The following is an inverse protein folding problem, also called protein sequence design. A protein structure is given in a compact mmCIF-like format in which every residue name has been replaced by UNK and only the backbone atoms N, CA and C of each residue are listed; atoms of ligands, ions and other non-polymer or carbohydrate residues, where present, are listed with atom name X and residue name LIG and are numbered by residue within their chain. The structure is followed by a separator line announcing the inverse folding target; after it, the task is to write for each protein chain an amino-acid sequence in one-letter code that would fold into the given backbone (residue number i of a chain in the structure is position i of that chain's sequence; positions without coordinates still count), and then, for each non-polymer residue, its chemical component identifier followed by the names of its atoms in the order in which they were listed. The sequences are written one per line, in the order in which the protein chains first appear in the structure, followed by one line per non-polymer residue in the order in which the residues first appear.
data_IF_741630730206
#
_entry.id   IF_741630730206
#
_cell.length_a   1.000
_cell.length_b   1.000
_cell.length_c   1.000
_cell.angle_alpha   90.00
_cell.angle_beta   90.00
_cell.angle_gamma   90.00
#
_symmetry.space_group_name_H-M   'P 1'
#
loop_
_entity.id
_entity.type
_entity.pdbx_description
1 polymer ?
#
# COMPACT_ATOMS: atom_id res chain seq x y z
N UNK A 1 32.47 26.68 19.04
CA UNK A 1 31.38 27.18 19.90
C UNK A 1 31.01 28.91 18.88
N UNK A 2 30.13 28.42 18.46
CA UNK A 2 29.10 29.60 17.92
C UNK A 2 27.49 29.16 18.38
N UNK A 3 26.51 29.62 19.49
CA UNK A 3 25.56 29.73 19.79
C UNK A 3 24.80 30.24 18.50
N UNK A 4 23.46 29.43 17.69
CA UNK A 4 23.17 30.01 16.50
C UNK A 4 21.55 30.09 17.67
N UNK A 5 20.99 31.56 18.09
CA UNK A 5 19.60 31.78 18.55
C UNK A 5 18.47 31.61 17.62
N UNK A 6 17.59 30.37 17.88
CA UNK A 6 16.54 30.09 17.49
C UNK A 6 15.59 31.46 17.46
N UNK A 7 15.39 32.29 16.54
CA UNK A 7 14.09 33.24 17.05
C UNK A 7 12.77 32.19 17.09
N UNK A 8 11.82 32.65 18.01
CA UNK A 8 10.58 31.68 17.84
C UNK A 8 9.78 33.05 16.78
N UNK A 9 9.25 32.56 15.78
CA UNK A 9 8.68 33.09 14.98
C UNK A 9 7.04 32.72 15.03
N UNK A 10 6.26 33.54 15.88
CA UNK A 10 4.92 33.25 16.18
C UNK A 10 4.16 33.16 15.07
N UNK A 11 3.85 32.11 14.47
CA UNK A 11 2.72 31.55 13.77
C UNK A 11 1.70 32.35 14.07
N UNK A 12 1.34 33.49 13.66
CA UNK A 12 -0.67 34.09 13.64
C UNK A 12 -0.88 32.88 12.73
N UNK A 13 -2.15 32.65 13.54
CA UNK A 13 -3.08 31.75 12.76
C UNK A 13 -4.10 33.00 11.97
N UNK A 14 -3.68 32.21 10.43
CA UNK A 14 -4.58 32.79 9.22
C UNK A 14 -5.66 32.03 9.35
N UNK A 15 -6.77 32.58 9.57
CA UNK A 15 -8.03 32.11 9.47
C UNK A 15 -8.41 31.83 7.54
N UNK A 16 -8.22 30.68 7.14
CA UNK A 16 -8.09 30.30 5.90
C UNK A 16 -9.69 30.65 5.46
N UNK A 17 -10.06 31.52 4.98
CA UNK A 17 -11.34 31.98 4.25
C UNK A 17 -11.51 31.00 3.50
N UNK A 18 -13.06 30.72 3.72
CA UNK A 18 -13.63 28.98 3.11
C UNK A 18 -14.36 29.38 1.61
N UNK A 19 -14.07 30.59 1.13
CA UNK A 19 -14.70 31.06 -0.32
C UNK A 19 -13.37 30.52 -1.34
N UNK A 20 -12.05 30.35 -1.31
CA UNK A 20 -11.14 30.45 -2.35
C UNK A 20 -10.67 28.65 -2.82
N UNK A 21 -11.38 27.81 -2.43
CA UNK A 21 -11.37 26.78 -3.21
C UNK A 21 -12.75 26.24 -4.00
N UNK A 22 -13.38 27.61 -4.78
CA UNK A 22 -14.43 27.17 -5.56
C UNK A 22 -13.98 27.00 -7.22
N UNK A 23 -13.04 26.73 -7.79
CA UNK A 23 -12.92 25.99 -8.99
C UNK A 23 -11.61 25.10 -9.32
N UNK A 24 -11.90 24.46 -8.60
CA UNK A 24 -10.38 23.02 -8.94
C UNK A 24 -11.73 22.43 -9.60
N UNK A 25 -11.83 22.41 -10.99
CA UNK A 25 -12.26 21.82 -11.86
C UNK A 25 -11.77 20.28 -12.11
N UNK A 26 -12.07 19.63 -12.19
CA UNK A 26 -11.84 18.40 -11.94
C UNK A 26 -11.26 18.20 -13.45
N UNK A 27 -9.88 17.27 -13.63
CA UNK A 27 -8.79 17.29 -14.58
C UNK A 27 -10.25 16.43 -15.72
N UNK A 28 -9.44 16.62 -16.69
CA UNK A 28 -10.53 16.02 -18.18
C UNK A 28 -9.77 14.09 -18.06
N UNK A 29 -11.00 13.57 -16.87
CA UNK A 29 -11.05 12.09 -16.55
C UNK A 29 -11.70 11.07 -17.80
N UNK A 30 -11.25 10.82 -18.16
CA UNK A 30 -11.74 9.92 -19.71
C UNK A 30 -11.85 8.10 -19.32
N UNK A 31 -12.58 7.85 -19.76
CA UNK A 31 -13.15 6.13 -19.44
C UNK A 31 -13.34 5.53 -20.20
N UNK A 32 -13.07 4.58 -20.76
CA UNK A 32 -13.20 3.30 -22.09
C UNK A 32 -13.16 1.85 -21.72
N UNK A 33 -13.93 1.03 -22.35
CA UNK A 33 -13.37 -0.49 -22.20
C UNK A 33 -13.29 -0.72 -23.94
N UNK A 34 -11.80 -1.49 -24.08
CA UNK A 34 -11.63 -1.93 -25.01
C UNK A 34 -12.84 -3.21 -25.98
N UNK A 35 -12.85 -3.22 -26.68
CA UNK A 35 -13.79 -4.71 -27.49
C UNK A 35 -13.23 -6.18 -26.15
N UNK A 36 -11.82 -6.12 -26.24
CA UNK A 36 -11.32 -7.48 -25.53
C UNK A 36 -11.86 -6.95 -23.91
N UNK A 37 -12.49 -6.40 -23.56
CA UNK A 37 -12.68 -6.33 -22.39
C UNK A 37 -12.07 -5.62 -21.04
N UNK A 38 -10.45 -5.15 -21.56
CA UNK A 38 -9.61 -4.02 -21.13
C UNK A 38 -9.93 -2.71 -20.67
N UNK A 39 -10.18 -2.41 -19.37
CA UNK A 39 -10.81 -1.30 -18.96
C UNK A 39 -9.44 -0.01 -19.31
N UNK A 40 -9.70 1.32 -19.66
CA UNK A 40 -8.86 2.30 -19.89
C UNK A 40 -9.29 3.51 -19.20
N UNK A 41 -8.69 4.08 -19.07
CA UNK A 41 -8.88 5.16 -17.82
C UNK A 41 -7.77 6.49 -18.01
N UNK A 42 -7.94 7.73 -18.34
CA UNK A 42 -6.56 8.44 -18.57
C UNK A 42 -7.47 9.71 -17.54
N UNK A 43 -5.99 10.83 -17.02
CA UNK A 43 -6.35 12.13 -16.83
C UNK A 43 -5.74 13.33 -17.70
N UNK A 44 -5.84 14.14 -18.06
CA UNK A 44 -5.37 14.90 -19.14
C UNK A 44 -4.80 16.11 -18.19
N UNK A 45 -3.29 15.81 -18.00
CA UNK A 45 -2.82 17.07 -17.43
C UNK A 45 -2.30 18.15 -18.57
N UNK A 46 -2.83 19.36 -19.19
CA UNK A 46 -1.99 19.87 -20.25
C UNK A 46 -0.71 20.50 -20.33
N UNK A 47 -0.20 21.27 -19.09
CA UNK A 47 0.77 21.45 -18.75
C UNK A 47 2.37 20.59 -18.44
N UNK A 48 1.77 19.26 -18.23
CA UNK A 48 2.89 18.06 -18.25
C UNK A 48 3.84 18.05 -19.11
N UNK A 49 4.93 17.62 -19.24
CA UNK A 49 6.04 17.05 -19.89
C UNK A 49 6.32 15.98 -19.91
N UNK A 50 5.43 14.96 -18.66
CA UNK A 50 5.67 13.68 -19.13
C UNK A 50 4.41 13.30 -18.93
N UNK A 51 4.35 11.72 -19.48
CA UNK A 51 3.38 10.60 -19.25
C UNK A 51 3.81 10.06 -18.28
N UNK A 52 2.86 9.45 -17.25
CA UNK A 52 2.53 8.31 -16.54
C UNK A 52 1.40 7.08 -17.04
N UNK A 53 2.00 6.14 -17.48
CA UNK A 53 0.98 4.87 -18.12
C UNK A 53 1.55 3.85 -17.25
N UNK A 54 0.49 3.17 -16.98
CA UNK A 54 0.76 1.91 -16.40
C UNK A 54 -0.17 0.54 -16.28
N UNK A 55 -0.24 -0.72 -16.17
CA UNK A 55 -1.19 -1.99 -16.31
C UNK A 55 -1.39 -2.21 -15.13
N UNK A 56 -2.62 -2.37 -14.07
CA UNK A 56 -3.03 -3.02 -13.39
C UNK A 56 -3.66 -4.20 -13.73
N UNK A 57 -2.96 -5.12 -12.55
CA UNK A 57 -4.41 -6.35 -12.72
C UNK A 57 -5.08 -6.76 -11.34
N UNK A 58 -6.44 -7.30 -11.02
CA UNK A 58 -6.83 -6.96 -9.86
C UNK A 58 -6.77 -8.20 -9.11
N UNK A 59 -5.19 -8.72 -9.42
CA UNK A 59 -4.61 -10.12 -8.58
C UNK A 59 -3.63 -10.28 -7.88
N UNK A 60 -3.51 -10.35 -6.59
CA UNK A 60 -2.46 -10.50 -6.22
C UNK A 60 -2.21 -11.90 -5.52
N UNK A 61 -0.87 -11.32 -3.71
CA UNK A 61 -0.43 -12.59 -3.15
C UNK A 61 -1.93 -13.40 -2.49
N UNK A 62 -3.12 -12.31 -2.03
CA UNK A 62 -4.15 -12.91 -1.65
C UNK A 62 -4.78 -14.23 -2.87
N UNK A 63 -4.63 -13.89 -4.17
CA UNK A 63 -5.37 -15.20 -4.74
C UNK A 63 -4.18 -16.00 -5.14
N UNK A 64 -2.98 -16.78 -4.76
CA UNK A 64 -2.14 -17.13 -5.06
C UNK A 64 -3.18 -19.08 -4.58
N UNK A 65 -2.69 -19.72 -4.86
CA UNK A 65 -2.58 -21.37 -4.45
C UNK A 65 -1.58 -20.87 -3.20
N UNK A 66 -1.58 -21.72 -2.01
CA UNK A 66 -1.11 -21.83 -1.16
C UNK A 66 0.15 -22.93 -1.48
N UNK A 67 0.58 -23.54 -2.12
CA UNK A 67 1.60 -24.36 -3.09
C UNK A 67 2.13 -23.24 -3.74
N UNK A 68 1.80 -21.99 -4.23
CA UNK A 68 2.46 -21.06 -5.07
C UNK A 68 2.37 -19.73 -4.56
N UNK A 69 2.51 -19.97 -2.81
CA UNK A 69 2.42 -19.00 -2.49
C UNK A 69 3.65 -17.78 -3.00
N UNK A 70 3.71 -16.02 -3.38
CA UNK A 70 4.82 -15.80 -3.55
C UNK A 70 5.02 -15.95 -5.57
N UNK A 71 3.79 -16.01 -6.14
CA UNK A 71 3.89 -16.06 -7.55
C UNK A 71 3.64 -15.29 -8.37
N UNK A 72 2.77 -13.79 -7.33
CA UNK A 72 3.09 -12.53 -8.20
C UNK A 72 4.09 -11.93 -8.25
N UNK A 73 4.67 -12.10 -6.69
CA UNK A 73 5.68 -11.37 -6.92
C UNK A 73 6.80 -12.20 -7.60
N UNK A 74 6.81 -12.91 -7.67
CA UNK A 74 7.91 -13.58 -8.79
C UNK A 74 7.82 -13.73 -10.01
N UNK A 75 6.52 -13.37 -10.65
CA UNK A 75 6.09 -13.34 -12.26
C UNK A 75 6.26 -11.56 -12.09
N UNK A 76 6.12 -10.22 -11.34
CA UNK A 76 6.99 -9.26 -11.63
C UNK A 76 8.42 -8.98 -11.49
N UNK A 77 8.95 -9.75 -11.16
CA UNK A 77 10.10 -9.96 -11.54
C UNK A 77 10.51 -10.53 -12.94
N UNK A 78 9.78 -11.72 -13.43
CA UNK A 78 9.74 -11.80 -14.76
C UNK A 78 9.38 -11.40 -15.81
N UNK A 79 8.81 -10.75 -15.71
CA UNK A 79 8.41 -9.62 -16.77
C UNK A 79 9.05 -8.65 -17.29
N UNK A 80 9.91 -8.74 -16.61
CA UNK A 80 11.47 -7.69 -16.97
C UNK A 80 12.81 -8.24 -17.23
N UNK A 81 12.10 -9.68 -17.18
CA UNK A 81 14.01 -10.14 -17.80
C UNK A 81 13.28 -10.72 -19.21
N UNK A 82 12.68 -9.91 -19.84
CA UNK A 82 12.37 -10.68 -21.76
C UNK A 82 10.97 -10.98 -22.21
N UNK A 83 10.70 -10.85 -23.05
CA UNK A 83 9.16 -10.66 -24.10
C UNK A 83 9.79 -12.11 -25.25
N UNK A 84 9.21 -12.46 -25.75
CA UNK A 84 9.24 -12.90 -27.09
C UNK A 84 10.02 -12.40 -27.83
N UNK A 85 10.43 -11.14 -27.74
CA UNK A 85 10.79 -10.33 -29.00
C UNK A 85 12.01 -9.40 -28.38
N UNK A 86 11.74 -9.29 -26.66
CA UNK A 86 13.11 -8.44 -26.65
C UNK A 86 13.80 -8.98 -25.18
N UNK A 87 15.04 -8.33 -25.31
CA UNK A 87 15.52 -9.50 -23.20
C UNK A 87 15.59 -8.15 -22.87
N UNK A 88 15.70 -8.63 -21.39
CA UNK A 88 15.94 -8.00 -20.61
C UNK A 88 16.96 -6.47 -20.92
N UNK A 89 17.95 -6.63 -21.61
CA UNK A 89 18.83 -5.84 -21.71
C UNK A 89 18.17 -4.51 -22.54
N UNK A 90 17.26 -5.26 -23.77
CA UNK A 90 16.80 -3.89 -24.80
C UNK A 90 15.56 -3.14 -24.10
N UNK A 91 14.85 -4.00 -23.29
CA UNK A 91 13.99 -3.60 -22.11
C UNK A 91 14.18 -2.67 -21.29
N UNK A 92 15.77 -2.26 -21.03
CA UNK A 92 16.07 -1.29 -19.52
C UNK A 92 16.78 -0.12 -20.80
N UNK A 93 17.56 -0.48 -21.84
CA UNK A 93 18.13 0.25 -22.97
C UNK A 93 16.64 1.20 -23.09
N UNK A 94 15.50 1.02 -23.95
CA UNK A 94 14.96 1.70 -24.40
C UNK A 94 14.26 2.40 -23.54
N UNK A 95 13.93 2.27 -22.49
CA UNK A 95 13.64 3.35 -21.10
C UNK A 95 14.81 4.14 -20.66
N UNK A 96 16.32 3.66 -20.45
CA UNK A 96 17.39 4.43 -20.52
C UNK A 96 17.48 5.86 -21.19
N UNK A 97 17.04 5.26 -22.87
CA UNK A 97 17.59 6.24 -24.14
C UNK A 97 17.11 7.50 -23.71
N UNK A 98 15.79 7.01 -23.26
CA UNK A 98 14.65 8.50 -23.42
C UNK A 98 14.67 9.30 -21.97
N UNK A 99 15.51 8.81 -20.72
CA UNK A 99 15.39 9.31 -19.55
C UNK A 99 14.09 8.29 -18.56
N UNK A 100 13.51 7.69 -18.95
CA UNK A 100 12.24 7.30 -18.30
C UNK A 100 12.52 6.09 -17.05
N UNK A 101 11.29 5.77 -16.23
CA UNK A 101 11.41 5.21 -15.39
C UNK A 101 10.58 3.89 -15.24
N UNK A 102 10.68 3.25 -15.41
CA UNK A 102 10.04 1.60 -15.30
C UNK A 102 10.14 0.86 -14.29
N UNK A 103 8.72 0.76 -13.74
CA UNK A 103 8.81 -0.33 -12.33
C UNK A 103 7.79 -1.14 -11.86
N UNK A 104 7.20 -1.71 -11.14
CA UNK A 104 6.28 -2.52 -10.89
C UNK A 104 6.15 -2.69 -9.10
N UNK A 105 4.70 -2.97 -8.66
CA UNK A 105 4.57 -3.54 -7.47
C UNK A 105 3.59 -4.80 -7.18
N UNK A 106 3.75 -5.14 -6.42
CA UNK A 106 2.47 -6.48 -5.92
C UNK A 106 2.36 -5.92 -4.53
N UNK A 107 1.15 -6.51 -4.43
CA UNK A 107 -0.17 -6.04 -3.25
C UNK A 107 -0.60 -7.13 -2.92
N UNK A 108 -1.91 -7.21 -1.79
CA UNK A 108 -2.04 -8.71 -1.86
C UNK A 108 -3.44 -8.73 -2.68
N UNK A 109 -4.05 -7.51 -3.57
CA UNK A 109 -5.36 -7.45 -3.81
C UNK A 109 -5.01 -7.11 -5.69
N UNK A 110 -3.65 -6.48 -5.90
CA UNK A 110 -3.57 -6.51 -7.60
C UNK A 110 -1.91 -5.93 -7.84
N UNK A 111 -1.83 -6.22 -8.48
CA UNK A 111 -0.21 -5.69 -9.14
C UNK A 111 -0.25 -4.92 -10.13
N UNK A 112 0.86 -4.02 -10.48
CA UNK A 112 0.56 -2.82 -11.12
C UNK A 112 2.07 -2.58 -12.08
N UNK A 113 2.10 -2.86 -12.97
CA UNK A 113 3.59 -2.38 -13.73
C UNK A 113 2.98 -1.14 -14.56
N UNK A 114 4.12 -0.03 -14.62
CA UNK A 114 4.06 1.23 -14.76
C UNK A 114 5.51 2.02 -15.26
N UNK A 115 5.23 2.73 -16.41
CA UNK A 115 6.55 3.48 -16.73
C UNK A 115 5.94 4.96 -16.73
N UNK A 116 7.18 5.92 -16.52
CA UNK A 116 6.96 7.67 -16.48
C UNK A 116 8.05 7.82 -17.51
N UNK A 117 7.52 8.48 -18.63
CA UNK A 117 8.09 8.90 -19.42
C UNK A 117 7.86 10.30 -20.23
N UNK A 118 8.96 11.21 -21.04
CA UNK A 118 8.41 12.07 -21.50
C UNK A 118 7.36 11.72 -22.49
N UNK A 119 6.81 12.98 -22.68
CA UNK A 119 5.10 13.42 -23.82
C UNK A 119 5.54 12.25 -24.75
N UNK A 120 6.61 12.81 -25.55
CA UNK A 120 7.19 12.14 -27.22
C UNK A 120 6.93 10.20 -26.95
N UNK A 121 7.49 9.60 -26.00
CA UNK A 121 7.52 8.66 -25.88
C UNK A 121 6.35 7.98 -25.64
N UNK A 122 4.98 8.55 -25.20
CA UNK A 122 4.14 7.89 -25.02
C UNK A 122 3.40 6.34 -25.80
N UNK A 123 3.81 6.57 -26.78
CA UNK A 123 3.19 5.54 -27.91
C UNK A 123 4.11 4.32 -28.02
N UNK A 124 5.56 4.74 -27.71
CA UNK A 124 6.72 3.46 -27.57
C UNK A 124 6.22 2.43 -26.13
N UNK A 125 6.35 3.72 -25.09
CA UNK A 125 5.72 3.27 -23.74
C UNK A 125 4.60 2.37 -23.46
N UNK A 126 4.03 2.56 -24.03
CA UNK A 126 2.49 1.89 -24.51
C UNK A 126 2.68 0.49 -25.09
N UNK A 127 3.03 0.34 -25.88
CA UNK A 127 4.00 -0.92 -27.10
C UNK A 127 5.03 -1.67 -26.26
N UNK A 128 5.72 -0.87 -25.28
CA UNK A 128 6.71 -1.88 -24.51
C UNK A 128 6.06 -2.27 -23.13
N UNK A 129 5.27 -1.65 -22.56
CA UNK A 129 4.33 -1.89 -21.52
C UNK A 129 3.16 -3.06 -21.73
N UNK A 130 2.50 -3.13 -23.25
CA UNK A 130 2.03 -4.40 -23.72
C UNK A 130 2.60 -5.33 -24.07
N UNK A 131 3.95 -5.20 -24.73
CA UNK A 131 4.61 -6.59 -24.74
C UNK A 131 4.87 -6.95 -23.74
N UNK A 132 6.01 -6.53 -22.71
CA UNK A 132 5.92 -6.90 -21.44
C UNK A 132 5.05 -7.52 -20.39
N UNK A 133 3.71 -7.23 -20.33
CA UNK A 133 2.65 -7.91 -19.66
C UNK A 133 1.85 -8.94 -20.45
N UNK A 134 1.78 -8.56 -21.79
CA UNK A 134 1.64 -9.54 -22.62
C UNK A 134 2.00 -10.99 -23.29
N UNK A 135 3.15 -11.07 -23.05
CA UNK A 135 4.27 -11.57 -24.10
C UNK A 135 5.59 -12.35 -23.59
N UNK A 136 4.89 -12.71 -21.88
CA UNK A 136 6.49 -12.90 -21.26
C UNK A 136 7.22 -13.97 -21.92
N UNK A 137 8.48 -13.99 -22.00
CA UNK A 137 9.33 -15.32 -22.67
C UNK A 137 9.52 -16.46 -21.67
N UNK A 138 9.42 -16.30 -20.53
CA UNK A 138 9.66 -17.39 -19.29
C UNK A 138 10.55 -18.64 -19.56
N UNK A 139 11.81 -17.91 -19.50
CA UNK A 139 13.00 -18.88 -20.00
C UNK A 139 13.60 -19.55 -18.62
N UNK A 140 14.05 -20.60 -19.01
CA UNK A 140 14.21 -21.74 -17.65
C UNK A 140 15.11 -20.77 -16.94
N UNK A 141 16.40 -20.18 -17.81
CA UNK A 141 17.67 -19.85 -17.24
C UNK A 141 17.06 -18.35 -16.65
N UNK A 142 15.95 -17.21 -16.99
CA UNK A 142 15.95 -16.07 -16.01
C UNK A 142 15.02 -16.49 -14.75
N UNK A 143 14.08 -17.69 -15.14
CA UNK A 143 13.56 -18.20 -13.81
C UNK A 143 13.95 -18.71 -12.56
N UNK A 144 15.39 -19.59 -12.91
CA UNK A 144 16.52 -19.93 -11.83
C UNK A 144 17.49 -18.46 -11.65
N UNK A 145 17.52 -17.85 -11.83
CA UNK A 145 18.36 -16.65 -11.53
C UNK A 145 17.61 -15.60 -10.67
N UNK A 146 16.26 -15.35 -10.93
CA UNK A 146 14.94 -14.71 -10.23
C UNK A 146 14.62 -15.38 -8.71
N UNK A 147 14.95 -16.82 -9.14
CA UNK A 147 14.45 -17.61 -7.37
C UNK A 147 15.54 -17.31 -6.64
N UNK A 148 17.16 -17.30 -6.89
CA UNK A 148 17.86 -16.65 -6.85
C UNK A 148 17.52 -15.35 -5.95
N UNK A 149 17.74 -14.14 -6.62
CA UNK A 149 17.15 -13.29 -6.21
C UNK A 149 16.08 -13.08 -5.21
N UNK A 150 15.19 -13.20 -5.35
CA UNK A 150 13.83 -13.62 -4.54
C UNK A 150 14.30 -14.26 -3.14
N UNK A 151 14.84 -15.52 -3.27
CA UNK A 151 15.49 -16.20 -2.06
C UNK A 151 16.24 -15.23 -1.47
N UNK A 152 17.26 -14.57 -1.68
CA UNK A 152 17.21 -13.16 -0.73
C UNK A 152 17.03 -12.47 -0.80
N UNK A 153 15.92 -11.73 -1.31
CA UNK A 153 14.97 -10.99 -0.88
C UNK A 153 14.35 -11.40 0.30
N UNK A 154 14.19 -12.60 0.12
CA UNK A 154 13.13 -13.10 1.64
C UNK A 154 14.47 -12.81 3.02
N UNK A 155 15.36 -13.37 2.55
CA UNK A 155 16.72 -13.27 3.65
C UNK A 155 16.67 -12.41 3.99
N UNK A 156 16.78 -11.07 3.29
CA UNK A 156 16.74 -9.80 3.60
C UNK A 156 15.43 -9.34 4.31
N UNK A 157 14.36 -9.54 4.14
CA UNK A 157 13.17 -9.44 5.08
C UNK A 157 12.94 -10.11 6.19
N UNK A 158 13.39 -11.22 5.92
CA UNK A 158 13.82 -11.98 7.58
C UNK A 158 14.72 -11.71 8.81
N UNK A 159 15.86 -10.88 7.92
CA UNK A 159 16.89 -9.98 8.46
C UNK A 159 16.67 -8.79 9.01
N UNK A 160 15.64 -8.43 8.07
CA UNK A 160 14.94 -7.32 8.83
C UNK A 160 14.17 -7.31 9.90
N UNK A 161 14.34 -6.71 11.11
CA UNK A 161 13.44 -7.16 12.19
C UNK A 161 11.84 -6.19 12.66
N UNK A 162 11.97 -5.03 11.37
CA UNK A 162 10.55 -4.32 11.17
C UNK A 162 9.28 -4.98 10.32
N UNK A 163 10.37 -5.23 9.06
CA UNK A 163 9.63 -5.95 8.38
C UNK A 163 9.24 -7.78 9.18
N UNK A 164 10.13 -8.33 9.46
CA UNK A 164 9.66 -9.18 10.16
C UNK A 164 8.58 -9.54 11.31
N UNK A 165 8.49 -8.20 11.87
CA UNK A 165 7.53 -8.11 13.17
C UNK A 165 5.86 -7.83 12.54
N UNK A 166 6.07 -7.10 11.67
CA UNK A 166 4.61 -6.44 10.67
C UNK A 166 4.25 -8.42 9.82
N UNK A 167 5.15 -8.71 9.35
CA UNK A 167 5.04 -9.78 8.41
C UNK A 167 4.07 -10.91 9.66
N UNK A 168 4.67 -11.10 10.82
CA UNK A 168 4.33 -12.23 12.16
C UNK A 168 3.13 -11.46 12.86
N UNK A 169 2.70 -10.06 12.45
CA UNK A 169 1.23 -10.03 13.13
C UNK A 169 0.81 -9.78 12.39
N UNK A 170 0.92 -9.94 10.48
CA UNK A 170 -0.60 -10.06 10.14
C UNK A 170 -0.36 -11.35 9.40
N UNK A 171 0.55 -12.45 9.95
CA UNK A 171 -0.06 -13.34 10.16
C UNK A 171 -1.17 -13.86 11.53
N UNK A 172 -1.10 -13.15 12.64
CA UNK A 172 -1.85 -13.22 13.66
C UNK A 172 -2.91 -12.48 13.71
N UNK A 173 -3.43 -11.53 13.15
CA UNK A 173 -4.27 -10.81 12.33
C UNK A 173 -5.11 -11.87 11.56
N UNK A 174 -4.51 -12.52 10.52
CA UNK A 174 -5.37 -13.18 9.39
C UNK A 174 -4.86 -14.23 9.37
N UNK A 175 -4.76 -15.43 10.75
CA UNK A 175 -4.33 -16.54 10.79
C UNK A 175 -5.07 -17.60 9.52
N UNK A 176 -4.70 -18.50 9.30
CA UNK A 176 -4.98 -19.75 8.12
C UNK A 176 -5.29 -19.07 6.97
N UNK A 177 -5.64 -17.36 6.74
CA UNK A 177 -6.28 -16.68 5.55
C UNK A 177 -5.32 -16.06 4.67
N UNK A 178 -5.10 -16.12 3.26
CA UNK A 178 -4.00 -15.52 2.56
C UNK A 178 -3.93 -13.76 2.65
N UNK A 179 -5.02 -13.73 3.23
CA UNK A 179 -4.10 -11.65 3.85
C UNK A 179 -3.07 -12.16 4.88
N UNK A 180 -2.96 -13.04 5.71
CA UNK A 180 -1.84 -13.27 6.42
C UNK A 180 -0.42 -13.73 5.73
N UNK A 181 -0.39 -14.09 4.71
CA UNK A 181 0.62 -14.51 4.43
C UNK A 181 1.16 -13.30 3.38
N UNK A 182 3.03 -13.81 3.56
CA UNK A 182 3.82 -12.40 2.81
C UNK A 182 3.91 -12.84 1.57
N UNK A 183 4.03 -11.44 0.84
CA UNK A 183 3.88 -11.40 -0.45
C UNK A 183 5.14 -11.59 -1.33
N UNK A 184 5.62 -12.27 -0.67
CA UNK A 184 7.11 -12.32 -1.19
C UNK A 184 6.95 -14.22 -1.80
N UNK A 185 5.71 -14.50 -0.54
CA UNK A 185 5.85 -15.90 0.05
C UNK A 185 6.83 -16.83 0.27
N UNK A 186 7.02 -17.70 0.40
CA UNK A 186 8.24 -18.34 1.49
C UNK A 186 9.17 -19.18 1.04
N UNK A 187 10.46 -19.09 1.37
CA UNK A 187 11.78 -19.77 1.26
C UNK A 187 11.10 -21.28 0.06
N UNK A 188 10.30 -22.09 1.00
CA UNK A 188 10.30 -23.37 0.31
C UNK A 188 9.16 -23.42 -1.09
N UNK A 189 8.47 -22.68 -1.09
CA UNK A 189 7.47 -22.31 -2.05
C UNK A 189 7.94 -21.23 -3.54
N UNK A 190 9.11 -20.87 -3.15
CA UNK A 190 9.61 -20.33 -4.58
C UNK A 190 10.77 -20.63 -4.22
N UNK A 191 11.40 -21.39 -3.86
CA UNK A 191 12.68 -22.61 -4.41
C UNK A 191 11.52 -23.91 -4.84
N UNK A 192 10.34 -24.56 -4.40
CA UNK A 192 9.64 -25.12 -5.41
C UNK A 192 9.01 -25.02 -6.71
N UNK A 193 8.56 -23.24 -6.67
CA UNK A 193 8.25 -22.87 -7.75
C UNK A 193 8.39 -23.18 -9.31
N UNK A 194 7.45 -23.68 -9.95
CA UNK A 194 8.45 -24.41 -11.46
C UNK A 194 7.64 -23.26 -12.74
N UNK A 195 8.46 -22.78 -13.49
CA UNK A 195 8.25 -22.15 -14.99
C UNK A 195 6.58 -22.87 -15.33
N UNK A 196 6.17 -23.84 -15.21
CA UNK A 196 4.24 -24.36 -15.23
C UNK A 196 3.92 -23.43 -14.19
N UNK A 197 3.79 -23.81 -13.16
CA UNK A 197 3.40 -22.54 -12.34
C UNK A 197 2.90 -20.98 -12.54
N UNK A 198 4.19 -20.37 -12.78
CA UNK A 198 4.60 -19.06 -13.25
C UNK A 198 4.16 -18.69 -14.76
N UNK A 199 3.89 -19.51 -15.07
CA UNK A 199 3.55 -19.34 -16.40
C UNK A 199 1.86 -19.68 -16.43
N UNK A 200 1.25 -20.66 -15.83
CA UNK A 200 -0.25 -21.17 -15.61
C UNK A 200 -0.73 -19.46 -14.43
N UNK A 201 -0.40 -18.99 -14.18
CA UNK A 201 -0.43 -17.84 -12.72
C UNK A 201 -0.95 -16.80 -13.85
N UNK A 202 0.26 -16.75 -14.65
CA UNK A 202 -0.06 -15.53 -15.63
C UNK A 202 -1.14 -15.54 -16.95
N UNK A 203 -1.54 -17.07 -17.05
CA UNK A 203 -2.12 -17.16 -17.92
C UNK A 203 -3.33 -16.98 -17.72
N UNK A 204 -3.48 -17.65 -16.38
CA UNK A 204 -5.05 -17.58 -15.54
C UNK A 204 -5.73 -16.34 -15.37
N UNK A 205 -4.66 -15.09 -14.94
CA UNK A 205 -5.09 -14.22 -14.12
C UNK A 205 -4.23 -13.02 -15.16
N UNK A 206 -3.73 -13.05 -15.98
CA UNK A 206 -2.96 -11.36 -16.70
C UNK A 206 -4.43 -11.59 -17.99
N UNK A 207 -5.83 -10.91 -17.63
CA UNK A 207 -6.66 -11.09 -18.99
C UNK A 207 -7.20 -10.13 -18.82
N UNK A 208 -7.87 -9.77 -19.67
CA UNK A 208 -9.00 -8.71 -20.26
C UNK A 208 -9.58 -8.00 -18.59
N UNK A 209 -10.60 -9.28 -18.00
CA UNK A 209 -11.40 -8.76 -17.20
C UNK A 209 -10.45 -8.31 -15.90
N UNK A 210 -9.37 -8.69 -15.63
CA UNK A 210 -8.41 -8.51 -14.43
C UNK A 210 -7.77 -7.05 -14.72
N UNK A 211 -7.75 -6.64 -16.06
CA UNK A 211 -6.76 -5.81 -16.45
C UNK A 211 -7.19 -3.87 -16.52
N UNK A 212 -6.56 -3.66 -15.82
CA UNK A 212 -6.62 -1.78 -16.24
C UNK A 212 -5.55 -0.99 -16.78
N UNK A 213 -5.73 -0.76 -17.82
CA UNK A 213 -4.72 0.63 -18.36
C UNK A 213 -5.13 1.93 -17.61
N UNK A 214 -4.43 2.57 -17.16
CA UNK A 214 -4.44 4.09 -16.17
C UNK A 214 -3.29 4.43 -16.78
N UNK A 215 -3.56 5.98 -17.29
CA UNK A 215 -2.44 7.24 -18.07
C UNK A 215 -2.91 8.40 -17.25
N UNK A 216 -1.89 8.97 -16.74
CA UNK A 216 -2.19 10.76 -16.92
C UNK A 216 -0.65 11.67 -17.08
N UNK A 217 -1.01 12.81 -17.83
CA UNK A 217 -0.08 13.17 -18.06
C UNK A 217 -0.42 14.41 -19.36
N UNK A 218 0.25 14.47 -19.88
CA UNK A 218 -0.13 15.51 -21.15
C UNK A 218 -0.53 14.39 -22.08
N UNK A 219 -1.21 14.31 -22.76
CA UNK A 219 -1.72 13.08 -23.76
C UNK A 219 -3.01 13.09 -23.75
N UNK A 220 -3.77 12.54 -24.69
CA UNK A 220 -5.33 12.62 -25.15
C UNK A 220 -5.45 11.16 -25.10
N UNK A 221 -6.89 10.61 -24.90
CA UNK A 221 -7.64 9.26 -24.37
C UNK A 221 -7.36 8.56 -25.67
N UNK A 222 -7.93 9.11 -26.72
CA UNK A 222 -7.89 8.63 -28.00
C UNK A 222 -6.15 7.90 -28.46
N UNK A 223 -5.78 8.62 -28.41
CA UNK A 223 -4.20 8.35 -28.31
C UNK A 223 -3.33 7.21 -27.74
N UNK A 224 -4.15 7.16 -26.00
CA UNK A 224 -3.82 5.18 -25.46
C UNK A 224 -4.48 4.32 -25.81
N UNK A 225 -6.01 4.63 -26.51
CA UNK A 225 -6.89 3.65 -26.80
C UNK A 225 -5.80 2.95 -28.32
N UNK A 226 -5.34 3.81 -29.19
CA UNK A 226 -4.86 3.62 -30.57
C UNK A 226 -3.55 2.54 -30.42
N UNK A 227 -2.75 3.15 -29.51
CA UNK A 227 -1.78 2.29 -28.65
C UNK A 227 -1.55 0.97 -28.15
N UNK A 228 -3.25 0.65 -27.73
CA UNK A 228 -2.82 -0.77 -26.98
C UNK A 228 -4.00 -1.38 -28.02
N UNK A 229 -4.77 -0.97 -28.99
CA UNK A 229 -5.72 -1.78 -29.64
C UNK A 229 -5.42 -3.05 -29.91
N UNK A 230 -6.09 -3.92 -30.11
CA UNK A 230 -5.61 -5.51 -29.90
C UNK A 230 -4.61 -5.85 -28.77
N UNK A 231 -4.77 -5.54 -27.77
CA UNK A 231 -3.97 -5.64 -26.52
C UNK A 231 -5.03 -7.25 -25.77
N UNK A 232 -4.57 -8.08 -25.79
CA UNK A 232 -5.57 -9.58 -25.08
C UNK A 232 -6.05 -9.89 -26.26
N UNK A 233 -6.27 -9.77 -27.78
CA UNK A 233 -7.25 -9.80 -28.88
C UNK A 233 -7.56 -11.21 -29.35
N UNK A 234 -8.11 -12.00 -29.14
CA UNK A 234 -8.80 -13.05 -29.63
C UNK A 234 -8.79 -14.31 -28.11
N UNK A 235 -8.24 -13.64 -27.48
CA UNK A 235 -7.85 -14.55 -25.81
C UNK A 235 -9.36 -14.83 -25.42
N UNK A 236 -9.39 -15.86 -24.05
CA UNK A 236 -10.36 -15.57 -23.12
C UNK A 236 -10.52 -14.35 -22.76
N UNK A 237 -11.80 -13.36 -22.22
CA UNK A 237 -12.10 -12.47 -21.49
C UNK A 237 -11.23 -12.84 -19.93
N UNK A 238 -11.16 -13.80 -19.09
CA UNK A 238 -10.90 -14.45 -18.11
C UNK A 238 -12.04 -14.26 -16.65
N UNK A 239 -11.69 -14.49 -15.98
CA UNK A 239 -12.24 -14.08 -14.39
C UNK A 239 -11.94 -13.22 -13.06
N UNK A 240 -12.79 -12.74 -12.67
CA UNK A 240 -11.93 -12.49 -11.11
C UNK A 240 -11.81 -12.95 -10.13
N UNK A 241 -10.74 -13.27 -9.96
CA UNK A 241 -10.45 -13.29 -8.18
C UNK A 241 -11.62 -13.97 -7.29
N UNK A 242 -12.34 -15.01 -6.70
CA UNK A 242 -12.92 -14.98 -5.85
C UNK A 242 -12.40 -15.29 -4.40
N UNK A 243 -12.76 -13.89 -3.76
CA UNK A 243 -11.98 -14.00 -2.39
C UNK A 243 -13.21 -14.10 -1.27
N UNK A 244 -12.73 -14.63 -0.16
CA UNK A 244 -13.73 -14.71 1.06
C UNK A 244 -12.96 -14.13 2.35
N UNK A 245 -13.91 -13.71 2.82
CA UNK A 245 -13.50 -12.93 3.85
C UNK A 245 -12.67 -13.51 5.13
N UNK A 246 -11.98 -12.92 5.74
CA UNK A 246 -11.00 -13.51 6.59
C UNK A 246 -11.72 -13.53 8.22
N UNK A 247 -11.87 -14.81 8.75
CA UNK A 247 -12.49 -15.07 9.96
C UNK A 247 -12.16 -13.96 10.99
N UNK A 248 -12.87 -13.40 12.48
CA UNK A 248 -12.86 -12.84 13.08
C UNK A 248 -11.75 -13.52 14.42
N UNK A 249 -11.06 -14.55 13.83
CA UNK A 249 -10.26 -15.04 15.44
C UNK A 249 -8.64 -14.52 14.55
N UNK A 250 -8.08 -13.59 16.08
CA UNK A 250 -7.12 -13.60 15.55
C UNK A 250 -5.93 -14.50 16.49
N UNK A 251 -4.73 -14.64 16.43
CA UNK A 251 -3.48 -14.85 17.61
C UNK A 251 -3.10 -14.01 17.99
N UNK A 252 -3.53 -13.80 20.17
CA UNK A 252 -3.22 -12.88 20.60
C UNK A 252 -1.60 -12.06 20.54
N UNK A 253 -0.50 -13.37 20.96
CA UNK A 253 0.93 -13.05 20.96
C UNK A 253 1.81 -13.86 20.27
N UNK A 254 2.33 -12.82 19.17
CA UNK A 254 3.59 -13.89 18.69
C UNK A 254 5.09 -13.22 19.23
N UNK A 255 6.02 -13.62 19.58
CA UNK A 255 6.84 -13.42 20.01
C UNK A 255 8.41 -14.27 19.24
N UNK A 256 9.20 -13.71 18.85
CA UNK A 256 10.55 -14.03 18.19
C UNK A 256 11.76 -13.39 18.86
N UNK A 257 12.09 -14.76 19.25
CA UNK A 257 13.59 -14.26 19.92
C UNK A 257 14.75 -14.20 18.80
N UNK A 258 15.47 -12.90 19.24
CA UNK A 258 16.19 -12.51 17.99
C UNK A 258 17.83 -12.01 18.79
N UNK A 259 18.68 -12.48 18.58
CA UNK A 259 19.80 -11.61 19.35
C UNK A 259 20.67 -10.19 18.89
N UNK A 260 19.11 -9.43 19.02
CA UNK A 260 19.36 -7.66 18.27
C UNK A 260 19.05 -6.94 19.21
N UNK A 261 20.01 -5.33 19.09
CA UNK A 261 20.21 -4.47 19.95
C UNK A 261 18.68 -4.04 20.47
N UNK A 262 17.33 -3.50 19.71
CA UNK A 262 16.50 -3.36 19.79
C UNK A 262 15.33 -4.55 19.98
N UNK A 263 13.98 -4.29 20.76
CA UNK A 263 12.79 -4.93 20.44
C UNK A 263 11.54 -4.01 19.38
N UNK A 264 11.32 -4.59 18.69
CA UNK A 264 10.15 -4.51 17.83
C UNK A 264 9.07 -4.59 18.34
N UNK A 265 8.21 -4.25 18.24
CA UNK A 265 6.52 -3.96 18.37
C UNK A 265 5.97 -3.91 17.42
N UNK A 266 5.11 -4.69 16.92
CA UNK A 266 3.69 -4.29 16.32
C UNK A 266 2.55 -5.10 16.80
N UNK A 267 1.11 -3.73 16.79
CA UNK A 267 -0.17 -4.02 17.75
C UNK A 267 -0.96 -4.09 16.48
N UNK A 268 -2.06 -4.95 16.09
CA UNK A 268 -2.80 -4.32 14.98
C UNK A 268 -4.56 -4.91 15.42
N UNK A 269 -4.96 -4.37 14.89
CA UNK A 269 -6.88 -4.62 15.13
C UNK A 269 -7.48 -4.79 13.50
N UNK A 270 -8.33 -5.43 13.52
CA UNK A 270 -9.25 -5.68 12.41
C UNK A 270 -10.10 -4.55 12.05
N UNK A 271 -9.97 -3.67 11.38
CA UNK A 271 -10.17 -2.47 10.89
C UNK A 271 -11.38 -2.37 9.69
N UNK A 272 -11.48 -1.52 8.54
CA UNK A 272 -12.58 -1.02 7.66
C UNK A 272 -12.33 -1.41 6.90
N UNK A 273 -13.05 -2.03 5.58
CA UNK A 273 -12.53 -2.75 4.50
C UNK A 273 -12.47 -1.67 3.49
N UNK A 274 -12.58 -1.67 2.54
CA UNK A 274 -12.33 -0.45 1.21
C UNK A 274 -13.56 -0.14 0.46
N UNK A 275 -14.81 -1.12 1.08
CA UNK A 275 -16.00 -0.49 0.85
C UNK A 275 -16.88 0.29 2.31
N UNK A 276 -16.05 0.38 3.22
CA UNK A 276 -17.04 0.45 4.29
C UNK A 276 -16.68 2.25 4.46
N UNK A 277 -18.11 3.17 4.20
CA UNK A 277 -17.74 4.46 4.23
C UNK A 277 -16.95 5.18 5.83
N UNK A 278 -17.20 3.93 7.24
CA UNK A 278 -16.39 4.56 8.03
C UNK A 278 -14.75 5.14 7.67
N UNK A 279 -14.70 4.63 7.10
CA UNK A 279 -12.78 4.76 6.54
C UNK A 279 -12.27 5.98 6.46
N UNK A 280 -12.95 6.96 6.33
CA UNK A 280 -12.94 7.94 6.33
C UNK A 280 -12.58 8.80 7.76
N UNK A 281 -13.84 8.43 8.69
CA UNK A 281 -12.95 8.63 9.96
C UNK A 281 -12.16 7.88 10.54
N UNK A 282 -12.26 6.76 9.98
CA UNK A 282 -10.67 6.09 10.66
C UNK A 282 -9.66 6.62 10.28
N UNK A 283 -9.17 7.38 8.96
CA UNK A 283 -8.24 8.04 8.43
C UNK A 283 -7.87 9.01 9.77
N UNK A 284 -8.79 9.90 9.81
CA UNK A 284 -8.80 10.79 11.17
C UNK A 284 -8.77 10.25 12.59
N UNK A 285 -9.06 9.64 12.83
CA UNK A 285 -8.82 8.55 14.23
C UNK A 285 -7.30 8.30 14.11
N UNK A 286 -6.74 7.71 12.85
CA UNK A 286 -5.32 7.12 12.38
C UNK A 286 -4.54 8.65 12.65
N UNK A 287 -4.58 9.44 12.08
CA UNK A 287 -3.57 10.95 12.05
C UNK A 287 -3.16 11.70 13.34
N UNK A 288 -4.70 11.39 14.26
CA UNK A 288 -4.20 11.67 15.75
C UNK A 288 -3.94 10.89 16.29
N UNK A 289 -4.13 9.44 16.16
CA UNK A 289 -3.68 8.33 16.93
C UNK A 289 -1.60 8.39 16.91
N UNK A 290 -1.27 7.93 15.45
CA UNK A 290 0.03 7.84 14.91
C UNK A 290 -0.14 8.14 13.95
N UNK A 291 -0.96 8.69 12.96
CA UNK A 291 -0.41 9.14 11.35
C UNK A 291 0.58 10.07 11.34
N UNK A 292 0.98 10.58 12.22
CA UNK A 292 1.77 12.13 12.19
C UNK A 292 2.74 12.72 13.07
N UNK A 293 3.69 13.66 12.88
CA UNK A 293 4.62 14.39 14.37
C UNK A 293 3.62 14.61 15.45
N UNK A 294 2.52 15.35 14.93
CA UNK A 294 1.82 15.98 16.01
C UNK A 294 0.36 15.05 17.03
N UNK A 295 0.40 13.79 16.33
CA UNK A 295 -0.36 12.50 17.17
C UNK A 295 -0.05 12.06 18.37
N UNK A 296 -0.84 11.60 19.02
CA UNK A 296 -0.88 11.15 20.78
C UNK A 296 0.84 10.21 20.39
N UNK A 297 0.52 9.14 19.94
CA UNK A 297 2.01 8.52 20.24
C UNK A 297 3.20 8.88 19.99
N UNK A 298 3.37 9.85 19.08
CA UNK A 298 4.74 10.78 18.45
C UNK A 298 5.11 11.11 19.71
N UNK A 299 4.01 11.96 20.40
CA UNK A 299 4.13 13.20 20.95
C UNK A 299 4.35 12.31 22.30
N UNK A 300 3.72 11.58 22.80
CA UNK A 300 4.13 10.99 24.05
C UNK A 300 5.66 10.07 24.34
N UNK A 301 5.54 9.11 23.20
CA UNK A 301 6.86 8.25 23.12
C UNK A 301 8.01 8.83 23.09
N UNK A 302 8.07 9.60 21.66
CA UNK A 302 9.04 9.80 21.09
C UNK A 302 9.24 11.10 21.95
N UNK A 303 8.37 12.32 21.27
CA UNK A 303 9.29 13.70 21.69
C UNK A 303 9.27 13.64 23.38
N UNK A 304 7.90 13.74 24.27
CA UNK A 304 8.30 13.48 25.93
C UNK A 304 9.29 12.58 26.69
N UNK A 305 9.22 11.54 25.97
CA UNK A 305 9.69 9.97 26.54
C UNK A 305 11.17 9.73 26.03
N UNK A 306 10.86 10.05 24.64
CA UNK A 306 12.40 9.41 23.64
C UNK A 306 12.46 7.83 23.94
N UNK A 307 11.19 7.31 24.55
CA UNK A 307 11.08 5.59 24.23
C UNK A 307 11.53 5.26 23.15
N UNK A 308 11.40 5.86 21.80
CA UNK A 308 10.96 4.94 20.85
C UNK A 308 11.79 6.50 19.36
N UNK A 309 12.82 5.96 18.35
CA UNK A 309 12.63 7.01 17.43
C UNK A 309 11.64 6.74 16.50
N UNK A 310 11.25 5.35 15.99
CA UNK A 310 10.39 5.56 15.55
C UNK A 310 8.96 5.10 15.91
N UNK A 311 7.68 5.48 15.70
CA UNK A 311 6.36 4.80 16.09
C UNK A 311 5.34 5.38 15.52
N UNK A 312 4.58 4.79 14.70
CA UNK A 312 3.65 5.38 13.78
C UNK A 312 2.86 4.57 14.00
N UNK A 313 1.13 4.58 13.08
CA UNK A 313 0.27 4.01 12.83
C UNK A 313 -0.26 4.04 11.54
N UNK A 314 -0.67 2.98 11.02
CA UNK A 314 -1.12 2.63 9.56
C UNK A 314 -1.96 2.26 9.46
N UNK A 315 -3.17 2.43 8.66
CA UNK A 315 -4.23 1.40 8.36
C UNK A 315 -3.93 1.05 6.62
N UNK A 316 -4.72 -0.68 6.73
CA UNK A 316 -4.93 -1.00 5.44
C UNK A 316 -5.95 -1.27 5.11
N UNK A 317 -6.68 -1.38 4.30
CA UNK A 317 -8.08 -1.76 3.59
C UNK A 317 -7.97 -2.17 2.47
N UNK A 318 -8.44 -3.50 2.79
CA UNK A 318 -9.03 -4.80 1.69
C UNK A 318 -10.56 -4.51 0.93
N UNK A 319 -10.55 -5.46 0.28
CA UNK A 319 -12.33 -5.40 -0.72
C UNK A 319 -13.12 -6.06 0.38
N UNK A 320 -12.81 -6.59 1.47
CA UNK A 320 -13.98 -7.04 2.45
C UNK A 320 -13.16 -7.56 3.81
N UNK A 321 -11.62 -6.63 3.93
CA UNK A 321 -11.34 -6.43 5.63
C UNK A 321 -10.34 -5.57 6.06
N UNK A 322 -10.14 -5.32 6.79
CA UNK A 322 -9.08 -3.98 7.05
C UNK A 322 -8.48 -4.37 8.07
N UNK A 323 -7.27 -3.65 8.37
CA UNK A 323 -6.50 -3.60 9.87
C UNK A 323 -6.15 -2.02 10.16
N UNK A 324 -6.01 -1.92 11.33
CA UNK A 324 -5.09 -0.43 11.91
C UNK A 324 -4.03 -1.23 12.59
N UNK A 325 -2.62 -1.06 12.11
CA UNK A 325 -1.67 -1.50 12.79
C UNK A 325 -0.70 -0.50 13.60
N UNK A 326 0.02 -0.24 14.67
CA UNK A 326 0.86 0.35 15.14
C UNK A 326 2.33 -0.41 15.34
N UNK A 327 3.46 0.70 14.79
CA UNK A 327 4.88 -0.15 14.89
C UNK A 327 5.81 0.61 15.89
N UNK A 328 6.62 -0.01 16.61
CA UNK A 328 7.70 0.60 17.66
C UNK A 328 8.95 -0.13 17.73
N UNK A 329 9.94 0.53 17.74
CA UNK A 329 11.46 -0.10 17.96
C UNK A 329 11.94 0.70 19.03
N UNK A 330 12.17 -0.18 20.44
CA UNK A 330 12.88 0.30 21.43
C UNK A 330 13.77 -0.24 21.89
N UNK A 331 14.32 0.21 22.92
CA UNK A 331 15.63 -0.64 23.89
C UNK A 331 14.70 -1.39 24.50
N UNK A 332 15.47 -2.76 24.59
CA UNK A 332 15.01 -4.07 25.49
C UNK A 332 14.49 -3.71 27.12
N UNK A 333 15.37 -2.69 27.89
CA UNK A 333 15.12 -2.34 28.70
C UNK A 333 13.80 -1.65 29.13
N UNK A 334 13.34 -1.00 27.97
CA UNK A 334 12.37 0.39 27.94
C UNK A 334 10.94 -0.42 27.10
N UNK A 335 10.89 -1.66 26.69
CA UNK A 335 9.90 -1.93 26.63
C UNK A 335 8.83 -1.82 27.27
N UNK A 336 8.49 -2.55 28.51
CA UNK A 336 7.74 -2.04 29.82
C UNK A 336 7.01 -0.81 29.51
N UNK A 337 8.09 -0.09 29.92
CA UNK A 337 7.56 1.50 29.61
C UNK A 337 6.76 2.01 28.35
N UNK A 338 7.31 1.49 27.03
CA UNK A 338 6.56 1.89 26.03
C UNK A 338 5.30 1.26 25.91
N UNK A 339 4.79 0.16 26.59
CA UNK A 339 3.77 -0.62 26.53
C UNK A 339 2.73 -0.06 27.46
N UNK A 340 3.64 0.41 28.61
CA UNK A 340 2.58 1.09 29.88
C UNK A 340 2.06 2.48 29.16
N UNK A 341 3.12 3.51 28.63
CA UNK A 341 2.75 4.63 27.72
C UNK A 341 1.55 4.23 26.62
N UNK A 342 1.66 3.05 25.69
CA UNK A 342 0.93 2.98 24.58
C UNK A 342 -0.65 2.70 25.05
N UNK A 343 -1.06 1.89 26.61
CA UNK A 343 -2.22 1.85 27.16
C UNK A 343 -2.35 2.64 27.40
N UNK A 344 -1.64 3.50 28.13
CA UNK A 344 -2.41 5.01 28.55
C UNK A 344 -2.97 6.14 27.25
N UNK A 345 -2.30 6.10 26.42
CA UNK A 345 -2.73 6.62 25.19
C UNK A 345 -3.87 5.85 24.30
N UNK A 346 -3.85 4.81 24.36
CA UNK A 346 -5.09 3.65 24.09
C UNK A 346 -6.16 4.22 24.91
N UNK A 347 -6.24 4.02 26.21
CA UNK A 347 -7.16 4.06 26.99
C UNK A 347 -7.71 5.44 26.88
N UNK A 348 -6.80 6.39 26.76
CA UNK A 348 -7.45 8.31 26.77
C UNK A 348 -8.04 8.24 25.16
N UNK A 349 -7.56 7.72 24.18
CA UNK A 349 -8.33 7.36 23.29
C UNK A 349 -9.51 6.78 22.75
N UNK A 350 -9.93 5.23 23.70
CA UNK A 350 -10.68 5.07 23.98
C UNK A 350 -12.33 6.17 24.33
N UNK A 351 -11.64 6.76 25.80
CA UNK A 351 -12.62 7.48 26.76
C UNK A 351 -12.59 8.58 26.70
N UNK A 352 -12.03 9.35 26.00
CA UNK A 352 -12.06 10.46 26.27
C UNK A 352 -12.58 11.38 24.45
N UNK A 353 -11.73 10.12 23.73
CA UNK A 353 -12.22 10.60 21.83
C UNK A 353 -11.03 11.60 21.92
N UNK A 354 -11.52 12.25 20.90
CA UNK A 354 -10.60 13.69 20.12
C UNK A 354 -11.07 14.36 20.89
N UNK A 355 -10.38 15.82 20.67
CA UNK A 355 -10.16 16.92 21.04
C UNK A 355 -10.63 17.90 19.82
N UNK A 356 -11.39 18.94 19.80
CA UNK A 356 -11.83 19.71 18.36
C UNK A 356 -10.56 19.99 18.05
N UNK A 357 -9.40 20.53 18.21
CA UNK A 357 -8.02 20.77 17.91
C UNK A 357 -7.40 19.74 16.95
N UNK A 358 -7.41 18.70 17.73
CA UNK A 358 -6.90 17.44 16.83
C UNK A 358 -8.16 16.92 15.96
N UNK A 359 -9.42 17.18 16.04
CA UNK A 359 -9.98 16.68 14.73
C UNK A 359 -9.48 17.88 13.38
N UNK A 360 -9.45 18.94 14.08
CA UNK A 360 -9.28 20.29 12.84
C UNK A 360 -8.12 20.04 12.60
N UNK A 361 -6.59 19.41 13.05
CA UNK A 361 -5.57 19.11 12.59
C UNK A 361 -5.55 18.03 11.56
N UNK A 362 -6.34 16.53 11.79
CA UNK A 362 -6.33 15.91 11.37
C UNK A 362 -7.29 15.94 9.87
N UNK A 363 -8.36 16.93 9.74
CA UNK A 363 -9.00 17.06 8.28
C UNK A 363 -8.25 17.93 7.44
N UNK A 364 -7.41 19.35 8.27
CA UNK A 364 -6.59 19.87 6.99
C UNK A 364 -5.13 19.06 6.61
N UNK A 365 -4.60 18.00 7.49
CA UNK A 365 -3.92 16.89 7.13
C UNK A 365 -4.05 16.36 5.83
N UNK A 366 -5.00 15.62 5.81
CA UNK A 366 -6.00 14.96 5.15
C UNK A 366 -5.91 15.38 3.47
N UNK A 367 -6.47 16.45 3.99
CA UNK A 367 -7.20 17.13 2.99
C UNK A 367 -5.58 17.68 2.09
N UNK A 368 -4.70 18.35 2.70
CA UNK A 368 -3.58 18.92 2.07
C UNK A 368 -3.00 18.33 1.52
N UNK A 369 -2.34 16.50 2.07
CA UNK A 369 -1.82 15.70 1.75
C UNK A 369 -2.00 15.09 0.25
N UNK A 370 -3.36 15.04 0.39
CA UNK A 370 -4.51 14.36 -0.75
C UNK A 370 -4.36 15.41 -2.12
N UNK A 371 -4.11 16.99 -1.56
CA UNK A 371 -4.02 17.87 -2.62
C UNK A 371 -2.32 18.09 -2.94
N UNK A 372 -1.72 17.80 -2.09
CA UNK A 372 -0.12 18.02 -2.67
C UNK A 372 0.27 16.36 -3.25
N UNK A 373 -0.74 15.12 -2.80
CA UNK A 373 0.17 14.01 -3.62
C UNK A 373 -0.17 13.95 -5.57
N UNK A 374 -0.92 14.73 -5.40
CA UNK A 374 -1.94 14.84 -6.95
C UNK A 374 -1.01 15.88 -7.68
N UNK A 375 -0.25 16.58 -7.52
CA UNK A 375 1.13 17.05 -8.32
C UNK A 375 1.61 16.82 -9.30
N UNK A 376 1.87 14.97 -8.94
CA UNK A 376 2.90 14.23 -9.73
C UNK A 376 1.62 13.70 -10.68
N UNK A 377 1.96 13.63 -11.74
CA UNK A 377 1.25 12.55 -12.67
C UNK A 377 1.25 10.93 -13.12
N UNK A 378 2.76 10.30 -11.87
CA UNK A 378 2.45 8.99 -11.41
C UNK A 378 1.18 8.53 -10.28
N UNK A 379 1.13 9.57 -9.14
CA UNK A 379 0.44 9.37 -8.10
C UNK A 379 -1.47 10.01 -8.62
N UNK A 380 -1.25 10.65 -9.59
CA UNK A 380 -2.90 10.51 -10.72
C UNK A 380 -2.80 9.20 -10.98
N UNK A 381 -2.25 8.58 -12.20
CA UNK A 381 -2.38 7.08 -12.93
C UNK A 381 -2.43 6.03 -11.67
N UNK A 382 -1.76 6.30 -10.83
CA UNK A 382 -1.96 5.18 -9.48
C UNK A 382 -3.21 5.34 -8.80
N UNK A 383 -3.73 6.33 -8.99
CA UNK A 383 -5.40 6.56 -7.92
C UNK A 383 -5.99 6.04 -8.98
N UNK A 384 -5.72 6.44 -9.89
CA UNK A 384 -6.91 5.89 -11.43
C UNK A 384 -7.02 4.49 -11.70
N UNK A 385 -5.54 3.59 -11.46
CA UNK A 385 -5.18 2.34 -11.53
C UNK A 385 -6.03 1.67 -10.65
N UNK A 386 -5.42 1.68 -9.27
CA UNK A 386 -6.02 1.73 -8.19
C UNK A 386 -7.50 1.12 -8.07
N UNK A 387 -8.07 2.65 -8.67
CA UNK A 387 -9.52 2.71 -8.08
C UNK A 387 -10.18 1.49 -9.05
N UNK A 388 -10.05 1.84 -10.29
CA UNK A 388 -10.72 0.60 -10.97
C UNK A 388 -10.15 -0.51 -10.63
N UNK A 389 -9.33 -0.90 -10.56
CA UNK A 389 -8.61 -2.58 -10.38
C UNK A 389 -9.61 -2.72 -8.59
N UNK A 390 -9.61 -1.98 -8.20
CA UNK A 390 -9.92 -2.55 -6.03
C UNK A 390 -11.51 -2.62 -6.49
N UNK A 391 -12.20 -1.50 -6.68
CA UNK A 391 -13.43 -1.49 -6.97
C UNK A 391 -14.53 -0.82 -8.17
N UNK A 392 -13.73 -0.44 -9.15
CA UNK A 392 -14.48 -0.49 -10.92
C UNK A 392 -14.60 0.73 -10.63
N UNK A 393 -14.26 1.49 -9.45
CA UNK A 393 -15.00 3.04 -9.50
C UNK A 393 -13.70 4.16 -9.47
N UNK A 394 -13.86 5.15 -9.64
CA UNK A 394 -12.91 6.49 -9.04
C UNK A 394 -14.32 7.43 -8.53
N UNK A 395 -13.91 7.54 -7.01
CA UNK A 395 -14.18 8.58 -6.37
C UNK A 395 -13.58 10.25 -7.13
N UNK A 396 -14.02 10.86 -6.94
CA UNK A 396 -12.94 12.37 -7.02
C UNK A 396 -12.82 12.77 -6.36
N UNK A 397 -11.35 13.36 -6.52
CA UNK A 397 -10.75 14.43 -5.07
C UNK A 397 -11.65 15.70 -4.36
N UNK A 398 -12.52 16.05 -4.93
CA UNK A 398 -13.46 16.90 -4.13
C UNK A 398 -14.45 15.91 -3.82
N UNK A 399 -14.42 14.23 -4.17
CA UNK A 399 -16.05 13.84 -3.38
C UNK A 399 -14.89 13.24 -1.97
N UNK A 400 -13.67 12.64 -2.41
CA UNK A 400 -12.94 12.58 -1.04
C UNK A 400 -12.73 13.78 -0.38
N UNK A 401 -12.41 14.56 -0.81
CA UNK A 401 -12.07 16.02 0.41
C UNK A 401 -13.54 16.45 1.39
N UNK A 402 -14.62 16.37 0.26
CA UNK A 402 -15.93 16.87 1.02
C UNK A 402 -16.42 15.87 1.72
N UNK A 403 -15.97 14.07 1.76
CA UNK A 403 -16.31 13.39 2.32
C UNK A 403 -15.45 13.14 3.89
N UNK A 404 -14.04 13.75 3.86
CA UNK A 404 -13.34 13.90 5.00
C UNK A 404 -13.70 14.95 5.66
N UNK A 405 -14.20 16.32 5.22
CA UNK A 405 -14.93 17.52 5.78
C UNK A 405 -15.81 17.40 6.26
N UNK A 406 -16.40 16.01 5.64
CA UNK A 406 -18.09 15.15 6.48
C UNK A 406 -17.87 14.85 7.92
N UNK A 407 -16.67 14.51 8.61
CA UNK A 407 -15.96 13.27 9.29
C UNK A 407 -16.65 14.31 10.30
N UNK A 408 -17.04 14.05 11.46
CA UNK A 408 -17.83 14.77 12.96
C UNK A 408 -16.61 13.80 14.09
N UNK A 409 -16.80 14.67 15.45
CA UNK A 409 -16.08 13.97 16.14
C UNK A 409 -16.50 12.76 16.59
N UNK A 410 -18.26 12.64 16.92
CA UNK A 410 -18.61 11.61 16.98
C UNK A 410 -18.94 10.42 16.04
N UNK A 411 -18.35 10.48 14.67
CA UNK A 411 -17.85 9.43 13.82
C UNK A 411 -16.74 8.89 14.06
N UNK A 412 -15.98 10.02 14.52
CA UNK A 412 -14.31 9.29 14.91
C UNK A 412 -14.38 8.49 16.55
N UNK A 413 -15.19 8.74 17.29
CA UNK A 413 -15.61 8.09 18.47
C UNK A 413 -16.21 6.71 18.20
N UNK A 414 -17.89 6.66 17.52
CA UNK A 414 -17.58 5.30 16.92
C UNK A 414 -16.88 4.47 16.00
N UNK A 415 -15.71 5.05 15.12
CA UNK A 415 -14.58 4.10 14.77
C UNK A 415 -13.84 3.87 15.81
N UNK A 416 -13.34 4.60 16.95
CA UNK A 416 -12.13 4.31 18.01
C UNK A 416 -12.81 3.04 18.76
N UNK A 417 -14.09 3.65 19.29
CA UNK A 417 -15.30 1.97 20.15
C UNK A 417 -14.69 0.80 18.95
N UNK A 418 -15.48 0.77 18.01
CA UNK A 418 -15.36 -0.13 17.04
C UNK A 418 -13.88 -0.68 16.64
N UNK A 419 -12.79 0.00 16.62
CA UNK A 419 -11.68 -0.71 16.51
C UNK A 419 -11.41 -1.17 17.81
N UNK A 420 -10.68 -0.27 18.89
CA UNK A 420 -9.82 -0.92 20.09
C UNK A 420 -11.03 -1.65 21.44
N UNK A 421 -12.25 -1.49 21.54
CA UNK A 421 -12.57 -2.59 22.13
C UNK A 421 -13.07 -3.34 21.56
N UNK A 422 -12.27 -4.42 20.51
CA UNK A 422 -11.93 -5.40 19.99
C UNK A 422 -10.71 -6.21 20.29
N UNK A 423 -10.75 -7.01 19.80
CA UNK A 423 -9.66 -8.17 20.23
C UNK A 423 -8.35 -7.70 19.30
N UNK A 424 -6.90 -7.60 19.92
CA UNK A 424 -6.09 -6.97 19.89
C UNK A 424 -4.94 -8.16 19.34
N UNK A 425 -3.72 -7.91 18.46
CA UNK A 425 -2.88 -8.83 17.60
C UNK A 425 -2.06 -8.35 18.25
N UNK A 426 -0.60 -8.67 18.80
CA UNK A 426 0.73 -8.50 19.31
C UNK A 426 1.72 -9.29 18.59
N UNK A 427 2.70 -8.34 18.07
CA UNK A 427 4.06 -9.19 17.70
C UNK A 427 5.03 -8.49 18.20
N UNK A 428 6.55 -9.30 18.40
CA UNK A 428 7.63 -8.38 19.00
C UNK A 428 8.53 -9.42 18.51
N UNK A 429 9.83 -8.59 17.94
CA UNK A 429 10.94 -9.48 17.75
C UNK A 429 12.08 -8.54 18.55
N UNK A 430 12.90 -9.76 19.28
CA UNK A 430 13.78 -9.25 20.21
C UNK A 430 14.33 -9.99 20.78
N UNK A 431 15.86 -9.66 21.85
CA UNK A 431 16.05 -10.91 22.76
C UNK A 431 15.27 -10.96 23.86
N UNK A 432 14.26 -11.22 23.63
CA UNK A 432 12.68 -11.58 24.94
C UNK A 432 12.58 -12.87 25.36
N UNK A 433 13.34 -13.99 24.79
CA UNK A 433 13.59 -15.46 25.06
C UNK A 433 11.93 -16.06 25.44
N UNK A 434 11.42 -17.35 25.87
CA UNK A 434 10.19 -17.53 25.52
C UNK A 434 9.59 -16.77 26.39
N UNK A 435 9.06 -15.82 26.48
CA UNK A 435 8.36 -14.68 27.40
C UNK A 435 8.38 -13.71 27.75
N UNK A 436 7.35 -13.00 27.68
CA UNK A 436 7.62 -11.53 28.31
C UNK A 436 6.46 -10.85 29.11
N UNK A 437 6.27 -10.85 30.13
CA UNK A 437 5.03 -10.69 30.84
C UNK A 437 4.93 -9.57 30.86
N UNK A 438 5.68 -8.13 30.53
CA UNK A 438 5.31 -7.44 29.77
C UNK A 438 3.95 -7.27 28.72
N UNK A 439 4.57 -7.80 27.51
CA UNK A 439 3.75 -8.13 26.50
C UNK A 439 2.48 -8.97 26.69
N UNK A 440 2.40 -9.76 27.66
CA UNK A 440 1.29 -10.96 27.93
C UNK A 440 0.72 -9.86 28.98
N UNK A 441 0.79 -9.10 30.02
CA UNK A 441 -0.19 -8.45 30.47
C UNK A 441 -0.49 -7.16 29.04
N UNK A 442 -0.03 -6.41 28.14
CA UNK A 442 -0.31 -5.83 27.50
C UNK A 442 -1.47 -6.41 26.63
N UNK A 443 -1.16 -7.58 25.94
CA UNK A 443 -2.40 -8.14 25.47
C UNK A 443 -3.65 -8.46 26.11
N UNK A 444 -3.87 -8.26 27.37
CA UNK A 444 -4.85 -8.87 28.05
C UNK A 444 -5.63 -7.56 28.30
N UNK A 445 -5.25 -6.35 28.20
CA UNK A 445 -5.72 -5.04 27.97
C UNK A 445 -5.74 -4.37 29.57
#
# INVERSE_FOLDING_TARGET
MAAVAVAAVGVAAVAADPQVVSSLTEPDIERSELTSGVRVITERMPEARSVSIGMWFAVGSRDEPGEIAGASHFLEHLLFKGTQQRSARSIALAVDAVGGEMNAYTTREHTAYYLRLPVAELHNGLELLADVVSAPAFRDHELDAERDVIVEELLMSEDTPDDLVITALYESLYPDHPLGRETLGSRDTVEAMTREDVAGFHEQWYRPRTAVVAAAGALDHQQVLDAIDGLFDGGDAGVAPVRTSPQSVIRPLVVIDRPIEQVHVAVGWPAMSLGDDDRYAMWVANHVLGGGMSSRLFQKIREERGLAYTVFTSPSSYSDAGSLIMYAGTAVNRLGELLAVTDEVLTGFLTEGITEEEHRVALGYLEGSMLLGLEDSGSRMSRLGTGIATRNDITSVDDHIRRIRAVTIDDVADVITRIFDGPRAVSAVGPLGSGNPALERFVQG
#
